data_IF_971203595066
#
_entry.id   IF_971203595066
#
_cell.length_a   1.000
_cell.length_b   1.000
_cell.length_c   1.000
_cell.angle_alpha   90.00
_cell.angle_beta   90.00
_cell.angle_gamma   90.00
#
_symmetry.space_group_name_H-M   'P 1'
#
loop_
_entity.id
_entity.type
_entity.pdbx_description
1 polymer ?
#
# COMPACT_ATOMS: atom_id res chain seq x y z
N UNK A 1 -18.45 9.72 -0.57
CA UNK A 1 -17.46 8.57 -0.13
C UNK A 1 -17.01 8.20 -1.70
N UNK A 2 -15.86 8.49 -1.64
CA UNK A 2 -14.58 8.96 -2.85
C UNK A 2 -14.48 7.16 -3.25
N UNK A 3 -14.82 6.58 -4.65
CA UNK A 3 -14.26 6.17 -5.24
C UNK A 3 -13.13 6.19 -5.81
N UNK A 4 -12.04 4.91 -5.28
CA UNK A 4 -10.82 5.22 -5.65
C UNK A 4 -10.67 4.72 -6.76
N UNK A 5 -10.17 5.83 -7.58
CA UNK A 5 -10.07 5.36 -9.51
C UNK A 5 -8.61 4.88 -9.37
N UNK A 6 -8.14 4.01 -10.24
CA UNK A 6 -7.13 2.92 -10.66
C UNK A 6 -6.41 4.29 -10.44
N UNK A 7 -6.10 5.74 -11.23
CA UNK A 7 -5.32 6.40 -11.03
C UNK A 7 -4.96 6.89 -9.94
N UNK A 8 -5.46 6.89 -8.86
CA UNK A 8 -5.44 6.97 -7.48
C UNK A 8 -4.72 6.25 -6.50
N UNK A 9 -4.26 5.03 -7.42
CA UNK A 9 -3.50 3.84 -6.55
C UNK A 9 -2.41 4.41 -6.35
N UNK A 10 -1.41 4.79 -7.49
CA UNK A 10 0.48 5.05 -7.07
C UNK A 10 0.34 6.02 -6.11
N UNK A 11 -0.75 7.29 -5.85
CA UNK A 11 -0.10 8.08 -5.00
C UNK A 11 -0.63 7.72 -3.36
N UNK A 12 -2.00 6.95 -3.21
CA UNK A 12 -2.09 6.08 -1.85
C UNK A 12 -0.77 5.21 -1.43
N UNK A 13 -0.23 4.57 -2.83
CA UNK A 13 0.68 3.54 -2.45
C UNK A 13 1.76 4.28 -1.87
N UNK A 14 2.15 5.39 -2.47
CA UNK A 14 3.41 6.41 -2.04
C UNK A 14 2.86 7.14 -0.73
N UNK A 15 1.55 7.49 0.37
CA UNK A 15 1.30 7.95 1.46
C UNK A 15 1.56 6.68 2.55
N UNK A 16 1.01 5.49 2.00
CA UNK A 16 1.15 4.57 2.73
C UNK A 16 2.51 4.14 2.92
N UNK A 17 3.61 3.90 2.20
CA UNK A 17 4.55 3.86 2.48
C UNK A 17 5.69 5.13 3.60
N UNK A 18 4.75 6.46 3.16
CA UNK A 18 5.21 7.55 4.21
C UNK A 18 5.26 7.78 5.34
N UNK A 19 3.69 6.87 5.41
CA UNK A 19 3.04 6.38 6.88
C UNK A 19 4.02 5.62 7.46
N UNK A 20 4.66 4.67 6.82
CA UNK A 20 4.76 3.04 7.55
C UNK A 20 6.64 3.89 7.70
N UNK A 21 7.19 4.67 7.25
CA UNK A 21 8.35 5.11 7.48
C UNK A 21 8.60 6.11 8.53
N UNK A 22 7.10 7.44 9.19
CA UNK A 22 6.97 7.62 9.79
C UNK A 22 6.87 7.29 11.04
N UNK A 23 6.17 6.11 10.83
CA UNK A 23 6.08 5.10 12.37
C UNK A 23 7.05 3.98 12.89
N UNK A 24 8.12 4.07 11.65
CA UNK A 24 8.86 2.58 11.62
C UNK A 24 8.35 1.31 11.78
N UNK A 25 7.24 1.52 10.70
CA UNK A 25 6.50 0.15 10.52
C UNK A 25 6.99 -0.64 9.53
N UNK A 26 6.91 -2.31 9.57
CA UNK A 26 6.99 -3.38 8.39
C UNK A 26 5.70 -3.47 7.88
N UNK A 27 5.02 -3.49 6.37
CA UNK A 27 4.68 -3.77 5.50
C UNK A 27 4.23 -5.10 4.88
N UNK A 28 3.63 -6.54 5.75
CA UNK A 28 3.92 -7.73 5.64
C UNK A 28 2.11 -7.74 5.00
N UNK A 29 2.42 -8.76 3.38
CA UNK A 29 0.94 -8.97 3.21
C UNK A 29 0.89 -10.66 2.90
N UNK A 30 0.04 -11.19 2.65
CA UNK A 30 -0.68 -12.10 2.51
C UNK A 30 -0.02 -12.63 0.89
N UNK A 31 0.23 -13.96 0.39
CA UNK A 31 -0.07 -13.87 -1.23
C UNK A 31 -1.25 -14.31 -1.98
N UNK A 32 -2.86 -13.67 -1.04
CA UNK A 32 -3.61 -13.99 -1.53
C UNK A 32 -4.43 -12.71 -1.27
N UNK A 33 -3.95 -11.11 -1.44
CA UNK A 33 -4.04 -10.02 -1.39
C UNK A 33 -3.99 -9.91 -2.78
N UNK A 34 -4.57 -8.53 -2.78
CA UNK A 34 -5.01 -7.77 -4.46
C UNK A 34 -3.46 -7.04 -4.80
N UNK A 35 -3.30 -7.31 -6.18
CA UNK A 35 -1.81 -7.33 -6.47
C UNK A 35 -1.58 -5.47 -6.12
N UNK A 36 -2.18 -4.30 -6.00
CA UNK A 36 -2.03 -3.37 -5.43
C UNK A 36 -2.07 -3.15 -4.11
N UNK A 37 -1.94 -4.01 -3.24
CA UNK A 37 -1.38 -4.36 -1.99
C UNK A 37 0.01 -4.83 -1.51
N UNK A 38 -0.26 -6.26 -2.55
CA UNK A 38 1.54 -6.44 -2.58
C UNK A 38 2.62 -5.89 -2.92
N UNK A 39 2.08 -5.43 -4.19
CA UNK A 39 3.25 -3.63 -4.53
C UNK A 39 3.45 -2.48 -2.91
N UNK A 40 3.10 -2.48 -2.19
CA UNK A 40 3.37 -1.68 -1.13
C UNK A 40 3.83 -2.54 -0.08
N UNK A 41 3.80 -3.55 0.33
CA UNK A 41 4.67 -4.52 0.95
C UNK A 41 5.89 -4.73 1.10
N UNK A 42 6.51 -4.89 2.13
CA UNK A 42 8.51 -5.26 2.16
C UNK A 42 8.08 -6.24 2.14
N UNK A 43 7.05 -7.68 2.01
CA UNK A 43 7.44 -8.85 2.13
C UNK A 43 5.75 -9.52 1.85
N UNK A 44 5.84 -10.32 1.15
CA UNK A 44 4.46 -11.31 1.18
C UNK A 44 4.74 -12.42 1.30
#
# INVERSE_FOLDING_TARGET
MSLLTLESVPALQEEIRALARERDAVILAHNYQVPEVQDVADFV
#
